data_IF_426166684956
#
_entry.id   IF_426166684956
#
_cell.length_a   1.000
_cell.length_b   1.000
_cell.length_c   1.000
_cell.angle_alpha   90.00
_cell.angle_beta   90.00
_cell.angle_gamma   90.00
#
_symmetry.space_group_name_H-M   'P 1'
#
loop_
_entity.id
_entity.type
_entity.pdbx_description
1 polymer ?
#
# COMPACT_ATOMS: atom_id res chain seq x y z
N UNK A 1 -20.40 2.22 0.51
CA UNK A 1 -20.61 2.91 -1.21
C UNK A 1 -21.43 3.14 -1.74
N UNK A 2 -22.50 2.27 -1.76
CA UNK A 2 -24.06 2.04 -2.29
C UNK A 2 -24.60 3.04 -1.94
N UNK A 3 -24.48 3.33 -0.64
CA UNK A 3 -25.59 4.32 0.12
C UNK A 3 -25.49 5.83 -0.79
N UNK A 4 -26.68 6.41 -1.17
CA UNK A 4 -26.91 7.60 -1.62
C UNK A 4 -28.00 8.50 -0.82
N UNK A 5 -27.45 9.80 -0.95
CA UNK A 5 -28.23 10.66 0.16
C UNK A 5 -29.59 11.24 -0.49
N UNK A 6 -30.64 11.19 0.18
CA UNK A 6 -31.55 11.99 0.16
C UNK A 6 -31.78 13.70 -0.39
N UNK A 7 -32.36 14.39 -0.70
CA UNK A 7 -31.87 16.13 -1.08
C UNK A 7 -32.06 16.55 0.60
N UNK A 8 -32.99 15.99 1.54
CA UNK A 8 -33.39 16.37 2.66
C UNK A 8 -32.18 16.29 3.72
N UNK A 9 -31.42 14.99 3.48
CA UNK A 9 -30.15 14.84 4.14
C UNK A 9 -29.02 15.66 3.41
N UNK A 10 -28.99 16.06 2.03
CA UNK A 10 -27.87 16.96 1.45
C UNK A 10 -27.84 18.26 2.49
N UNK A 11 -29.44 18.47 2.28
CA UNK A 11 -29.75 19.97 3.21
C UNK A 11 -29.10 20.02 4.64
N UNK A 12 -29.65 19.51 4.95
CA UNK A 12 -28.83 19.12 6.58
C UNK A 12 -27.44 18.81 6.87
N UNK A 13 -26.98 18.44 5.68
CA UNK A 13 -25.59 18.45 5.74
C UNK A 13 -24.70 19.70 5.60
N UNK A 14 -25.35 20.12 4.50
CA UNK A 14 -24.85 21.93 3.89
C UNK A 14 -25.16 22.85 5.73
N UNK A 15 -26.44 22.89 5.63
CA UNK A 15 -26.32 23.60 6.96
C UNK A 15 -25.50 23.36 8.22
N UNK A 16 -25.66 21.94 8.38
CA UNK A 16 -24.02 21.52 9.50
C UNK A 16 -22.41 22.21 8.96
N UNK A 17 -22.42 21.91 8.02
CA UNK A 17 -21.29 22.54 7.26
C UNK A 17 -21.38 23.92 7.36
N UNK A 18 -22.06 24.83 7.78
CA UNK A 18 -21.87 26.29 7.76
C UNK A 18 -21.79 26.72 8.91
N UNK A 19 -22.23 25.96 9.65
CA UNK A 19 -21.62 25.87 11.55
C UNK A 19 -20.39 25.84 11.94
N UNK A 20 -19.76 27.23 12.75
CA UNK A 20 -18.81 27.44 13.16
C UNK A 20 -18.12 26.50 14.23
N UNK A 21 -19.20 25.93 14.91
CA UNK A 21 -18.69 24.57 16.00
C UNK A 21 -18.26 23.59 15.17
N UNK A 22 -18.81 23.30 14.07
CA UNK A 22 -18.10 21.60 13.41
C UNK A 22 -16.56 22.15 12.76
N UNK A 23 -15.87 21.20 13.08
CA UNK A 23 -14.11 21.69 12.86
C UNK A 23 -13.79 20.16 13.34
N UNK A 24 -12.51 20.24 12.81
CA UNK A 24 -11.36 18.76 13.00
C UNK A 24 -12.47 17.49 12.35
N UNK A 25 -12.14 16.74 12.89
CA UNK A 25 -12.51 15.40 11.95
C UNK A 25 -14.20 15.68 11.73
N UNK A 26 -15.25 16.24 12.50
CA UNK A 26 -15.92 16.17 11.71
C UNK A 26 -16.51 16.53 10.68
N UNK A 27 -15.54 17.92 10.54
CA UNK A 27 -15.64 18.53 9.43
C UNK A 27 -15.39 17.68 8.44
N UNK A 28 -14.31 16.91 8.87
CA UNK A 28 -13.79 16.53 7.20
C UNK A 28 -14.91 14.69 6.63
N UNK A 29 -15.52 14.24 7.78
CA UNK A 29 -16.21 13.30 7.65
C UNK A 29 -17.71 13.87 6.74
N UNK A 30 -17.94 15.10 7.33
CA UNK A 30 -18.93 16.11 6.63
C UNK A 30 -18.48 16.76 4.76
N UNK A 31 -17.70 16.43 4.78
CA UNK A 31 -16.90 17.28 3.01
C UNK A 31 -16.78 16.20 2.74
N UNK A 32 -16.37 15.13 3.18
CA UNK A 32 -16.33 13.83 2.26
C UNK A 32 -17.56 12.89 2.08
N UNK A 33 -18.84 13.09 2.98
CA UNK A 33 -19.90 12.78 2.37
C UNK A 33 -20.93 13.46 1.60
N UNK A 34 -20.42 14.76 1.66
CA UNK A 34 -20.85 16.16 1.18
C UNK A 34 -20.33 16.23 -0.64
N UNK A 35 -18.80 15.74 -0.61
CA UNK A 35 -18.31 15.49 -1.97
C UNK A 35 -18.90 14.15 -2.98
N UNK A 36 -18.91 12.97 -1.84
CA UNK A 36 -20.01 11.91 -2.85
C UNK A 36 -21.37 12.14 -2.87
N UNK A 37 -22.05 13.16 -1.99
CA UNK A 37 -23.48 13.37 -2.69
C UNK A 37 -23.59 13.87 -3.48
N UNK A 38 -22.74 15.45 -3.99
CA UNK A 38 -22.35 16.12 -5.37
C UNK A 38 -22.19 15.26 -6.52
N UNK A 39 -20.99 14.01 -5.90
CA UNK A 39 -20.80 13.62 -7.53
C UNK A 39 -21.50 12.35 -7.68
N UNK A 40 -22.33 11.59 -7.02
CA UNK A 40 -23.49 11.18 -7.18
C UNK A 40 -24.76 11.49 -7.96
N UNK A 41 -24.79 12.95 -7.61
CA UNK A 41 -25.58 13.70 -8.77
C UNK A 41 -25.18 14.63 -9.81
N UNK A 42 -23.92 14.33 -10.45
CA UNK A 42 -23.05 14.62 -10.88
C UNK A 42 -22.60 16.46 -10.80
N UNK A 43 -22.59 17.21 -10.17
CA UNK A 43 -21.96 18.40 -9.63
C UNK A 43 -20.81 18.15 -9.46
N UNK A 44 -19.48 18.24 -10.40
CA UNK A 44 -18.48 17.73 -10.36
C UNK A 44 -17.41 18.43 -9.55
N UNK A 45 -17.72 19.70 -9.66
CA UNK A 45 -17.64 21.00 -9.01
C UNK A 45 -17.64 21.20 -7.81
N UNK A 46 -18.98 21.11 -7.34
CA UNK A 46 -19.28 20.97 -5.48
C UNK A 46 -18.94 19.86 -5.13
N UNK A 47 -18.68 18.33 -5.76
CA UNK A 47 -18.24 17.03 -5.88
C UNK A 47 -16.60 17.59 -5.22
N UNK A 48 -15.59 18.25 -6.06
CA UNK A 48 -14.47 18.36 -6.12
C UNK A 48 -14.19 19.44 -5.05
N UNK A 49 -14.76 20.71 -4.70
CA UNK A 49 -14.85 21.64 -4.02
C UNK A 49 -14.85 20.82 -2.63
N UNK A 50 -15.46 20.23 -2.13
CA UNK A 50 -15.71 19.26 -0.82
C UNK A 50 -14.62 18.50 -0.64
N UNK A 51 -14.69 17.61 -1.64
CA UNK A 51 -13.47 16.77 -1.61
C UNK A 51 -12.25 17.56 -1.30
N UNK A 52 -11.78 18.84 -1.69
CA UNK A 52 -10.61 19.07 -1.52
C UNK A 52 -10.51 20.21 0.05
N UNK A 53 -11.55 20.46 0.45
CA UNK A 53 -11.85 21.19 1.97
C UNK A 53 -11.52 20.01 3.02
N UNK A 54 -12.42 18.92 2.60
CA UNK A 54 -11.98 17.64 3.44
C UNK A 54 -10.89 17.21 3.49
N UNK A 55 -10.17 17.23 2.37
CA UNK A 55 -8.61 16.41 2.72
C UNK A 55 -7.70 17.37 3.27
N UNK A 56 -8.12 18.47 2.64
CA UNK A 56 -7.28 19.83 3.12
C UNK A 56 -7.44 20.20 4.46
N UNK A 57 -8.75 20.32 5.07
CA UNK A 57 -8.80 19.73 6.95
C UNK A 57 -7.86 18.87 7.27
N UNK A 58 -7.99 16.81 6.64
CA UNK A 58 -7.23 16.16 7.17
C UNK A 58 -5.93 16.55 7.04
N UNK A 59 -5.53 17.00 6.22
CA UNK A 59 -4.22 16.77 5.66
C UNK A 59 -3.33 18.21 7.33
N UNK A 60 -4.16 18.99 7.56
CA UNK A 60 -3.81 19.51 8.62
C UNK A 60 -3.51 18.70 10.36
N UNK A 61 -4.74 17.97 10.41
CA UNK A 61 -4.93 16.97 11.40
C UNK A 61 -3.59 15.60 11.40
N UNK A 62 -3.21 15.42 10.51
CA UNK A 62 -2.18 14.15 10.40
C UNK A 62 -0.93 14.53 9.89
N UNK A 63 0.39 14.50 10.28
CA UNK A 63 1.61 14.83 9.96
C UNK A 63 2.16 13.76 9.18
N UNK A 64 2.17 14.12 7.90
CA UNK A 64 2.77 13.48 6.49
C UNK A 64 3.87 14.54 6.01
N UNK A 65 4.70 13.35 5.58
CA UNK A 65 5.85 14.08 5.22
C UNK A 65 6.58 13.22 3.95
N UNK A 66 6.36 14.09 2.86
CA UNK A 66 6.61 13.53 1.72
C UNK A 66 8.16 13.17 1.24
N UNK A 67 8.84 14.45 1.62
CA UNK A 67 10.23 14.51 1.13
C UNK A 67 10.99 13.16 2.20
N UNK A 68 10.53 12.79 3.85
CA UNK A 68 11.13 11.75 4.52
C UNK A 68 9.97 10.50 3.70
N UNK A 69 9.43 10.09 3.22
CA UNK A 69 8.69 8.98 2.22
C UNK A 69 9.33 8.86 0.87
N UNK A 70 9.75 9.84 0.14
CA UNK A 70 11.08 9.61 -1.09
C UNK A 70 12.02 9.35 -0.25
N UNK A 71 12.77 9.91 0.55
CA UNK A 71 14.10 9.15 0.92
C UNK A 71 13.85 7.98 1.27
N UNK A 72 13.02 7.25 1.83
CA UNK A 72 12.69 5.94 2.34
C UNK A 72 12.88 5.33 1.16
N UNK A 73 12.15 5.88 -0.28
CA UNK A 73 12.41 5.08 -1.31
C UNK A 73 13.59 5.30 -1.75
N UNK A 74 14.43 6.25 -1.82
CA UNK A 74 16.28 6.07 -2.04
C UNK A 74 16.78 5.14 -1.56
N UNK A 75 16.49 5.00 0.10
CA UNK A 75 16.97 4.22 1.13
C UNK A 75 16.82 2.67 0.68
N UNK A 76 15.98 2.21 0.02
CA UNK A 76 15.53 0.77 -0.26
C UNK A 76 16.14 1.02 -1.96
N UNK A 77 16.49 1.64 -2.63
CA UNK A 77 16.55 1.55 -3.82
C UNK A 77 18.31 1.19 -3.74
N UNK A 78 19.32 2.12 -2.91
CA UNK A 78 20.61 2.06 -2.85
C UNK A 78 20.90 1.00 -1.80
N UNK A 79 19.78 0.36 -0.46
CA UNK A 79 20.93 -1.19 -0.05
C UNK A 79 20.21 -2.57 -0.30
N UNK A 80 19.29 -1.70 -1.77
CA UNK A 80 18.41 -3.62 -2.35
C UNK A 80 18.76 -3.36 -3.81
N UNK A 81 20.70 -3.61 -3.71
CA UNK A 81 21.15 -3.78 -5.37
C UNK A 81 21.62 -4.76 -5.66
N UNK A 82 21.86 -5.05 -7.06
CA UNK A 82 22.22 -6.57 -7.34
C UNK A 82 23.35 -6.90 -6.53
N UNK A 83 24.06 -7.03 -5.77
CA UNK A 83 24.93 -7.48 -5.19
C UNK A 83 24.51 -8.51 -3.94
N UNK A 84 23.13 -7.78 -3.23
CA UNK A 84 22.43 -8.39 -2.20
C UNK A 84 21.47 -9.45 -2.68
N UNK A 85 21.02 -9.70 -3.72
CA UNK A 85 20.05 -10.76 -4.41
C UNK A 85 21.25 -12.00 -4.76
N UNK A 86 22.31 -11.31 -5.41
CA UNK A 86 23.50 -12.06 -5.87
C UNK A 86 24.04 -12.93 -4.62
N UNK A 87 24.46 -12.27 -3.31
CA UNK A 87 25.02 -12.72 -1.67
C UNK A 87 24.16 -13.99 -1.35
N UNK A 88 22.90 -13.40 -1.66
CA UNK A 88 21.98 -14.25 -0.53
C UNK A 88 20.58 -15.20 -1.63
N UNK A 89 21.31 -15.49 -2.91
CA UNK A 89 20.41 -16.22 -4.04
C UNK A 89 19.64 -17.55 -3.41
N UNK A 90 18.26 -17.40 -3.03
CA UNK A 90 17.99 -18.45 -3.17
C UNK A 90 18.30 -19.32 -1.31
N UNK A 91 18.67 -18.30 -0.23
CA UNK A 91 18.72 -18.63 0.87
C UNK A 91 17.53 -18.62 1.46
N UNK A 92 16.64 -18.10 1.55
CA UNK A 92 15.06 -18.01 2.11
C UNK A 92 14.32 -19.19 1.93
N UNK A 93 13.37 -19.43 2.52
CA UNK A 93 12.46 -20.68 2.56
C UNK A 93 12.07 -20.85 1.10
N UNK A 94 12.12 -21.85 0.70
CA UNK A 94 11.84 -22.43 -0.58
C UNK A 94 10.18 -22.48 -1.10
N UNK A 95 9.47 -22.15 -0.02
CA UNK A 95 7.86 -22.25 -0.14
C UNK A 95 7.66 -20.88 -1.63
N UNK A 96 6.78 -21.98 -2.31
CA UNK A 96 6.34 -20.91 -3.53
C UNK A 96 4.75 -20.95 -3.84
N UNK A 97 3.98 -20.87 -2.50
CA UNK A 97 2.58 -20.98 -2.73
C UNK A 97 2.80 -19.44 -1.88
N UNK A 98 3.53 -18.44 -1.79
CA UNK A 98 2.65 -16.81 -1.50
C UNK A 98 2.70 -16.76 -2.81
N UNK A 99 1.67 -15.70 -3.26
CA UNK A 99 1.17 -14.55 -4.07
C UNK A 99 0.76 -13.39 -3.20
N UNK A 100 1.95 -12.48 -3.99
CA UNK A 100 1.84 -10.93 -3.40
C UNK A 100 1.29 -10.31 -4.36
N UNK A 101 0.14 -9.55 -3.91
CA UNK A 101 -0.24 -8.49 -4.34
C UNK A 101 0.02 -7.26 -4.05
N UNK A 102 0.85 -6.07 -4.73
CA UNK A 102 1.12 -5.25 -4.41
C UNK A 102 0.91 -4.04 -5.39
N UNK A 103 1.03 -2.92 -5.14
CA UNK A 103 0.53 -1.58 -5.88
C UNK A 103 0.31 -0.42 -5.03
N UNK A 104 -0.34 0.43 -5.62
CA UNK A 104 -1.30 1.43 -4.76
C UNK A 104 -2.40 1.41 -4.44
N UNK A 105 -2.46 1.67 -3.15
CA UNK A 105 -4.48 1.71 -3.05
C UNK A 105 -5.34 2.17 -4.20
N UNK A 106 -6.20 1.63 -4.49
CA UNK A 106 -7.12 2.07 -5.49
C UNK A 106 -6.84 1.89 -6.82
N UNK A 107 -5.98 1.06 -7.25
CA UNK A 107 -5.11 0.24 -8.19
C UNK A 107 -5.35 -0.93 -9.20
N UNK A 108 -6.75 -1.66 -8.55
CA UNK A 108 -7.52 -2.14 -8.24
C UNK A 108 -7.35 -3.69 -7.82
N UNK A 109 -6.30 -3.76 -7.31
CA UNK A 109 -5.57 -4.82 -6.38
C UNK A 109 -6.97 -5.79 -5.73
N UNK A 110 -8.06 -5.28 -5.42
CA UNK A 110 -9.31 -6.20 -4.55
C UNK A 110 -9.50 -6.83 -5.95
N UNK A 111 -10.16 -6.36 -6.53
CA UNK A 111 -10.73 -7.11 -8.25
C UNK A 111 -9.81 -8.24 -8.46
N UNK A 112 -8.52 -7.81 -8.43
CA UNK A 112 -7.38 -8.77 -9.17
C UNK A 112 -7.45 -9.90 -7.97
N UNK A 113 -7.51 -9.66 -6.31
CA UNK A 113 -7.59 -10.99 -6.01
C UNK A 113 -8.50 -11.88 -6.13
N UNK A 114 -9.99 -10.94 -6.13
CA UNK A 114 -10.78 -11.48 -6.63
C UNK A 114 -11.29 -12.71 -8.28
N UNK A 115 -10.45 -12.06 -8.81
CA UNK A 115 -10.29 -13.07 -10.07
C UNK A 115 -9.03 -14.39 -9.80
N UNK A 116 -8.02 -14.13 -9.26
CA UNK A 116 -7.23 -15.03 -8.98
C UNK A 116 -7.95 -16.18 -7.92
N UNK A 117 -8.84 -15.44 -7.31
CA UNK A 117 -9.54 -16.38 -6.08
C UNK A 117 -10.40 -17.57 -6.73
N UNK A 118 -11.12 -16.73 -7.26
CA UNK A 118 -12.29 -17.71 -8.10
C UNK A 118 -11.45 -18.81 -8.54
N UNK A 119 -10.44 -19.20 -8.64
CA UNK A 119 -9.60 -20.30 -9.12
C UNK A 119 -9.66 -21.54 -7.90
N UNK A 120 -9.12 -22.88 -8.53
CA UNK A 120 -9.92 -23.84 -6.60
C UNK A 120 -8.77 -24.15 -6.25
N UNK A 121 -7.58 -23.65 -7.02
CA UNK A 121 -6.49 -23.73 -6.64
C UNK A 121 -5.96 -22.20 -5.54
N UNK A 122 -6.31 -21.64 -5.22
CA UNK A 122 -6.17 -19.92 -5.20
C UNK A 122 -6.90 -20.02 -4.04
N UNK A 123 -6.64 -19.19 -3.06
CA UNK A 123 -7.70 -18.96 -2.11
C UNK A 123 -6.62 -17.37 -1.71
N UNK A 124 -8.03 -16.30 -1.08
CA UNK A 124 -7.73 -14.61 -0.81
C UNK A 124 -7.55 -15.21 0.78
N UNK A 125 -6.18 -14.29 1.05
CA UNK A 125 -6.29 -13.65 2.73
C UNK A 125 -6.57 -12.65 2.86
N UNK A 126 -6.92 -11.84 3.66
CA UNK A 126 -6.64 -10.09 4.28
C UNK A 126 -5.55 -8.98 3.84
N UNK A 127 -5.61 -8.29 4.15
CA UNK A 127 -4.05 -7.27 4.07
C UNK A 127 -3.38 -8.01 5.52
N UNK A 128 -2.86 -9.01 5.01
CA UNK A 128 -1.42 -9.56 6.19
C UNK A 128 -0.18 -8.13 6.46
N UNK A 129 -0.04 -8.09 7.33
CA UNK A 129 0.87 -7.01 8.33
C UNK A 129 2.01 -7.63 8.43
N UNK A 130 2.46 -8.97 8.31
CA UNK A 130 3.79 -9.90 8.54
C UNK A 130 4.98 -9.29 7.93
N UNK A 131 4.50 -9.20 6.48
CA UNK A 131 6.03 -8.01 5.84
C UNK A 131 6.08 -6.77 7.22
N UNK A 132 5.37 -5.95 6.64
CA UNK A 132 5.41 -4.63 7.31
C UNK A 132 5.89 -4.36 9.11
N UNK A 133 5.34 -5.44 9.69
CA UNK A 133 5.78 -6.20 10.96
C UNK A 133 7.50 -6.01 11.28
N UNK A 134 7.58 -6.85 10.37
CA UNK A 134 8.89 -7.64 9.62
C UNK A 134 9.95 -6.42 9.32
N UNK A 135 9.68 -5.71 8.96
CA UNK A 135 10.34 -4.56 8.53
C UNK A 135 10.70 -3.20 9.49
N UNK A 136 9.84 -2.91 10.30
CA UNK A 136 9.51 -2.21 11.51
C UNK A 136 10.22 -3.12 12.56
N UNK A 137 10.61 -4.14 13.16
CA UNK A 137 11.46 -4.94 14.02
C UNK A 137 12.96 -4.99 13.25
N UNK A 138 12.81 -5.00 11.87
CA UNK A 138 14.62 -4.98 11.65
C UNK A 138 15.22 -3.42 11.69
N UNK A 139 14.04 -2.71 11.31
CA UNK A 139 14.50 -0.94 11.65
C UNK A 139 14.76 -0.57 13.17
N UNK A 140 13.87 -0.91 13.77
CA UNK A 140 14.22 -1.36 15.69
C UNK A 140 15.76 -1.33 15.90
N UNK A 141 15.84 -2.55 15.35
CA UNK A 141 16.69 -3.29 15.63
C UNK A 141 18.22 -2.98 15.23
N UNK A 142 18.20 -2.38 14.16
CA UNK A 142 19.16 -1.61 13.64
C UNK A 142 20.24 -0.16 14.80
N UNK A 143 18.77 0.63 14.59
CA UNK A 143 18.71 1.78 15.41
C UNK A 143 19.28 1.62 17.19
N UNK A 144 18.98 0.13 17.55
CA UNK A 144 19.22 0.59 19.24
C UNK A 144 20.89 -0.35 19.20
N UNK A 145 21.03 -1.07 18.08
CA UNK A 145 22.78 -1.48 17.75
C UNK A 145 23.45 -0.60 17.59
N UNK A 146 23.18 1.09 17.34
CA UNK A 146 23.82 1.56 16.59
C UNK A 146 24.57 1.41 15.53
N UNK A 147 23.83 0.06 14.42
CA UNK A 147 23.99 -0.29 13.54
C UNK A 147 22.93 0.66 12.60
N UNK A 148 23.45 0.44 10.80
CA UNK A 148 22.64 1.02 9.54
C UNK A 148 21.11 0.31 10.02
N UNK A 149 19.87 1.36 10.06
CA UNK A 149 18.42 0.62 9.96
C UNK A 149 18.40 0.11 8.68
N UNK A 150 17.69 -1.01 8.45
CA UNK A 150 16.67 -1.46 7.33
C UNK A 150 16.31 -0.20 6.65
N UNK A 151 16.56 -0.20 5.51
CA UNK A 151 17.04 -1.56 4.36
C UNK A 151 17.84 -1.97 5.02
N UNK A 152 19.28 -0.85 5.25
CA UNK A 152 21.00 -1.31 4.90
C UNK A 152 21.44 -2.43 5.45
N UNK A 153 20.42 -3.05 6.76
CA UNK A 153 20.98 -4.24 7.83
C UNK A 153 20.51 -5.29 7.20
N UNK A 154 19.95 -5.39 5.79
CA UNK A 154 19.78 -6.41 4.98
C UNK A 154 20.99 -7.15 4.71
N UNK A 155 22.05 -6.14 4.48
CA UNK A 155 23.38 -6.74 4.34
C UNK A 155 23.90 -7.68 5.25
N UNK A 156 23.93 -7.27 6.84
CA UNK A 156 24.24 -7.95 7.80
C UNK A 156 23.63 -9.29 8.07
N UNK A 157 22.66 -9.37 7.46
CA UNK A 157 21.83 -10.77 7.86
C UNK A 157 23.00 -11.98 7.71
N UNK A 158 22.36 -13.33 8.33
CA UNK A 158 23.06 -14.42 7.77
C UNK A 158 21.70 -15.14 7.59
N UNK A 159 22.21 -16.50 6.40
CA UNK A 159 21.60 -16.98 5.88
C UNK A 159 20.69 -17.63 7.11
N UNK A 160 20.96 -18.43 8.12
CA UNK A 160 19.98 -19.13 9.30
C UNK A 160 18.70 -17.88 9.71
N UNK A 161 19.34 -16.58 9.59
CA UNK A 161 18.41 -15.37 10.34
C UNK A 161 17.35 -15.30 8.91
N UNK A 162 18.01 -15.45 7.60
CA UNK A 162 17.45 -15.08 6.42
C UNK A 162 16.07 -16.43 6.50
N UNK A 163 16.42 -17.00 6.66
CA UNK A 163 15.58 -18.59 6.44
C UNK A 163 14.57 -18.58 7.56
N UNK A 164 14.81 -18.26 8.49
CA UNK A 164 13.93 -18.10 9.53
C UNK A 164 12.93 -17.03 9.37
N UNK A 165 13.21 -16.48 9.03
CA UNK A 165 12.25 -15.16 8.95
C UNK A 165 10.93 -15.41 8.04
N UNK A 166 11.65 -16.20 6.95
CA UNK A 166 10.80 -17.32 5.77
C UNK A 166 9.59 -17.72 6.40
N UNK A 167 9.98 -18.55 7.62
CA UNK A 167 9.53 -19.59 8.11
C UNK A 167 8.65 -19.27 9.29
N UNK A 168 9.24 -18.10 10.07
CA UNK A 168 8.14 -17.33 10.77
C UNK A 168 7.03 -16.74 9.88
N UNK A 169 7.12 -15.78 8.95
CA UNK A 169 6.16 -15.79 7.85
C UNK A 169 5.13 -16.85 7.49
N UNK A 170 5.41 -17.89 6.57
CA UNK A 170 5.10 -18.85 6.68
C UNK A 170 3.86 -19.75 7.96
N UNK A 171 4.69 -19.78 8.86
CA UNK A 171 3.78 -20.15 9.86
C UNK A 171 3.17 -19.12 10.65
N UNK A 172 3.20 -17.93 10.87
CA UNK A 172 2.69 -17.47 10.84
C UNK A 172 0.98 -16.60 10.32
N UNK A 173 1.27 -16.65 9.18
CA UNK A 173 0.01 -16.51 8.08
C UNK A 173 -0.32 -17.50 7.99
N UNK A 174 -0.42 -19.06 8.44
CA UNK A 174 -1.44 -20.10 8.55
C UNK A 174 -2.44 -20.32 8.88
N UNK A 175 -2.53 -19.40 9.66
CA UNK A 175 -3.94 -19.48 10.65
C UNK A 175 -4.90 -18.41 9.65
N UNK A 176 -4.34 -18.17 8.46
CA UNK A 176 -5.27 -17.41 7.55
C UNK A 176 -5.49 -18.00 6.25
N UNK A 177 -4.96 -19.59 6.19
CA UNK A 177 -4.81 -20.03 5.52
C UNK A 177 -5.64 -21.29 5.09
N UNK A 178 -6.46 -22.70 4.02
CA UNK A 178 -6.81 -23.15 3.81
C UNK A 178 -6.05 -24.40 3.40
N UNK A 179 -6.40 -25.29 3.39
CA UNK A 179 -5.43 -26.57 2.39
C UNK A 179 -5.17 -26.50 0.63
N UNK A 180 -5.28 -25.03 0.03
CA UNK A 180 -5.23 -24.57 -1.07
C UNK A 180 -3.67 -24.55 -1.80
N UNK A 181 -3.17 -24.72 -2.65
CA UNK A 181 -2.15 -24.70 -3.10
C UNK A 181 -1.40 -23.53 -3.11
N UNK A 182 -2.21 -22.46 -3.22
CA UNK A 182 -1.55 -21.07 -3.15
C UNK A 182 -2.91 -20.32 -2.40
N UNK A 183 -2.20 -19.68 -2.11
CA UNK A 183 -2.44 -17.89 -1.17
C UNK A 183 -1.83 -16.50 -1.32
N UNK A 184 -2.75 -15.68 -1.53
CA UNK A 184 -2.64 -14.43 -1.78
C UNK A 184 -2.80 -13.72 -0.85
N UNK A 185 -1.68 -13.14 -0.28
CA UNK A 185 -0.93 -11.89 0.66
C UNK A 185 -1.32 -10.81 -0.27
N UNK A 186 -2.31 -9.98 0.26
CA UNK A 186 -2.74 -9.10 -0.62
C UNK A 186 -2.62 -7.77 0.11
N UNK A 187 -1.70 -6.92 0.21
CA UNK A 187 -0.93 -5.71 1.38
C UNK A 187 -0.45 -4.96 0.08
N UNK A 188 -0.96 -4.27 -0.40
CA UNK A 188 -0.81 -3.01 -1.61
C UNK A 188 0.88 -2.51 -1.09
N UNK A 189 1.15 -1.93 0.10
CA UNK A 189 2.28 -1.63 0.34
C UNK A 189 3.48 -2.05 0.65
N UNK A 190 3.06 -3.57 0.40
CA UNK A 190 4.49 -4.20 0.47
C UNK A 190 5.34 -4.42 -1.30
N UNK A 191 4.69 -3.58 -2.02
CA UNK A 191 5.87 -2.74 -3.18
C UNK A 191 7.13 -2.42 -2.46
N UNK A 192 7.02 -1.56 -1.55
CA UNK A 192 8.06 -1.15 -0.69
C UNK A 192 9.14 -2.11 -0.15
N UNK A 193 8.95 -3.30 -0.15
CA UNK A 193 9.31 -4.57 0.38
C UNK A 193 9.52 -5.33 0.13
N UNK A 194 9.64 -5.54 -1.10
CA UNK A 194 10.01 -6.21 -2.59
C UNK A 194 11.21 -7.00 -2.16
N UNK A 195 12.31 -6.19 -2.23
CA UNK A 195 13.47 -6.77 -2.26
C UNK A 195 13.59 -7.50 -0.32
N UNK A 196 12.94 -7.32 0.40
CA UNK A 196 12.94 -8.33 1.75
C UNK A 196 12.06 -9.61 1.41
N UNK A 197 10.71 -9.30 0.73
CA UNK A 197 10.03 -10.55 0.46
C UNK A 197 11.07 -11.42 -0.28
N UNK A 198 11.71 -11.10 -1.51
CA UNK A 198 12.46 -12.39 -2.18
C UNK A 198 13.69 -12.52 -1.59
N UNK A 199 14.28 -11.86 -0.47
CA UNK A 199 15.36 -12.33 0.18
C UNK A 199 14.98 -13.89 1.31
N UNK A 200 13.71 -13.69 1.95
CA UNK A 200 13.24 -14.47 2.61
C UNK A 200 12.49 -15.99 2.19
N UNK A 201 11.59 -15.64 1.07
CA UNK A 201 10.59 -16.30 0.37
C UNK A 201 11.66 -15.95 -1.38
N UNK A 202 12.49 -16.94 -1.52
CA UNK A 202 13.11 -16.54 -3.17
C UNK A 202 12.19 -16.96 -4.20
N UNK A 203 10.96 -17.87 -3.90
CA UNK A 203 9.79 -18.10 -5.19
C UNK A 203 8.72 -17.97 -4.72
N UNK A 204 8.35 -16.91 -3.73
CA UNK A 204 6.79 -16.00 -3.39
C UNK A 204 6.64 -15.48 -5.29
N UNK A 205 5.69 -15.47 -5.58
CA UNK A 205 5.29 -15.00 -7.14
C UNK A 205 4.68 -13.00 -6.74
N UNK A 206 5.19 -12.43 -7.21
CA UNK A 206 4.65 -10.76 -6.64
C UNK A 206 3.83 -10.28 -8.33
N UNK A 207 2.61 -9.22 -7.76
CA UNK A 207 2.24 -9.05 -8.83
C UNK A 207 1.84 -7.55 -8.71
N UNK A 208 2.81 -6.73 -9.06
CA UNK A 208 2.09 -5.10 -9.26
C UNK A 208 0.53 -4.67 -9.68
N UNK A 209 -0.86 -4.63 -8.88
CA UNK A 209 -1.66 -3.65 -9.90
C UNK A 209 -1.24 -2.81 -9.82
N UNK A 210 -1.30 -2.15 -11.07
CA UNK A 210 -1.11 -0.77 -11.97
C UNK A 210 -2.09 0.09 -12.19
N UNK A 211 -3.07 1.00 -12.27
CA UNK A 211 -3.55 1.50 -12.50
C UNK A 211 -3.23 2.95 -13.14
N UNK A 212 -3.91 3.74 -14.11
CA UNK A 212 -3.58 5.41 -14.51
C UNK A 212 -3.59 5.81 -13.91
N UNK A 213 -2.62 6.20 -13.86
CA UNK A 213 -1.55 7.25 -12.64
C UNK A 213 -2.71 8.75 -12.16
N UNK A 214 -3.48 9.13 -13.19
CA UNK A 214 -4.73 10.14 -12.78
C UNK A 214 -5.88 8.99 -12.42
N UNK A 215 -6.27 7.98 -12.68
CA UNK A 215 -7.77 7.58 -12.04
C UNK A 215 -7.70 6.94 -10.70
N UNK A 216 -6.08 6.30 -10.96
CA UNK A 216 -5.85 5.93 -9.06
C UNK A 216 -4.93 6.95 -8.00
N UNK A 217 -4.72 8.11 -8.62
CA UNK A 217 -4.63 8.81 -7.52
C UNK A 217 -5.70 10.01 -7.32
N UNK A 218 -6.84 10.06 -8.11
CA UNK A 218 -7.85 11.19 -7.84
C UNK A 218 -8.94 10.22 -6.89
N UNK A 219 -8.92 8.88 -7.29
CA UNK A 219 -9.77 7.76 -6.97
C UNK A 219 -8.98 7.77 -5.10
N UNK A 220 -7.58 7.40 -5.13
CA UNK A 220 -7.12 7.77 -3.83
C UNK A 220 -7.53 9.04 -3.00
N UNK A 221 -7.36 10.67 -3.30
CA UNK A 221 -7.96 11.66 -3.09
C UNK A 221 -9.95 11.81 -2.95
N UNK A 222 -10.71 10.64 -3.38
CA UNK A 222 -11.85 11.17 -3.01
C UNK A 222 -12.17 9.72 -2.20
N UNK A 223 -10.83 9.29 -1.24
CA UNK A 223 -11.46 8.20 -0.24
C UNK A 223 -10.88 8.83 1.12
N UNK A 224 -11.62 8.43 2.19
CA UNK A 224 -11.32 8.97 3.34
C UNK A 224 -10.81 7.29 3.85
N UNK A 225 -9.47 6.97 3.93
CA UNK A 225 -9.26 6.37 4.63
C UNK A 225 -9.08 5.90 6.13
N UNK A 226 -9.77 4.98 6.63
CA UNK A 226 -9.65 4.91 8.33
C UNK A 226 -8.26 4.89 8.73
N UNK A 227 -6.96 4.28 8.49
CA UNK A 227 -5.90 4.89 8.84
C UNK A 227 -4.35 4.23 7.99
N UNK A 228 -3.22 4.85 8.17
CA UNK A 228 -2.64 5.24 6.89
C UNK A 228 -2.94 5.78 5.96
N UNK A 229 -2.20 5.92 5.02
CA UNK A 229 -2.35 6.54 3.54
C UNK A 229 -2.38 8.07 3.50
N UNK A 230 -2.00 8.62 4.45
CA UNK A 230 -1.91 10.27 4.42
C UNK A 230 -1.16 11.21 3.42
N UNK A 231 -0.48 10.28 2.45
CA UNK A 231 -0.15 11.14 1.43
C UNK A 231 -1.46 10.89 0.38
N UNK A 232 -2.60 10.61 0.66
CA UNK A 232 -3.52 10.47 -0.26
C UNK A 232 -4.31 12.25 -0.07
N UNK A 233 -4.15 12.85 1.28
CA UNK A 233 -4.72 14.05 1.32
C UNK A 233 -4.29 15.35 1.07
N UNK A 234 -3.31 15.09 -0.40
CA UNK A 234 -3.11 16.27 -0.70
C UNK A 234 -2.39 15.73 -2.21
N UNK A 235 -3.11 16.53 -3.02
CA UNK A 235 -2.66 16.54 -5.13
C UNK A 235 -1.56 16.34 -5.03
N UNK A 236 -0.79 17.26 -4.42
CA UNK A 236 0.67 17.47 -4.63
C UNK A 236 1.56 16.33 -4.13
N UNK A 237 1.12 15.43 -2.96
CA UNK A 237 1.63 14.55 -1.86
C UNK A 237 1.21 12.88 -2.64
N UNK A 238 0.19 12.87 -3.11
CA UNK A 238 -0.10 11.55 -3.88
C UNK A 238 0.88 11.23 -5.15
N UNK A 239 0.92 12.95 -5.72
CA UNK A 239 1.56 12.98 -7.28
C UNK A 239 2.64 12.41 -6.75
N UNK A 240 3.83 13.24 -6.03
CA UNK A 240 4.94 12.73 -5.22
C UNK A 240 4.95 10.98 -5.18
N UNK A 241 4.13 10.50 -4.25
CA UNK A 241 4.28 9.00 -3.75
C UNK A 241 3.73 8.53 -5.33
N UNK A 242 3.12 8.62 -5.84
CA UNK A 242 3.41 7.82 -7.20
C UNK A 242 3.85 7.71 -7.79
N UNK A 243 5.31 8.49 -8.40
CA UNK A 243 6.14 8.72 -9.05
C UNK A 243 6.91 8.35 -8.08
N UNK A 244 7.32 7.97 -6.74
CA UNK A 244 8.24 7.27 -5.80
C UNK A 244 8.14 5.92 -5.85
N UNK A 245 6.32 5.60 -6.24
CA UNK A 245 6.20 4.36 -6.05
C UNK A 245 6.91 3.63 -7.81
N UNK A 246 6.69 4.15 -8.75
CA UNK A 246 6.72 3.98 -10.05
C UNK A 246 8.92 3.88 -10.40
N UNK A 247 9.68 4.40 -9.49
CA UNK A 247 10.79 4.89 -9.30
C UNK A 247 11.30 3.43 -8.88
N UNK A 248 10.55 3.12 -7.69
CA UNK A 248 10.99 1.82 -6.72
C UNK A 248 10.30 0.40 -7.67
N UNK A 249 9.86 0.12 -8.07
CA UNK A 249 8.73 -0.42 -9.07
C UNK A 249 10.22 -0.76 -10.33
N UNK A 250 10.37 0.35 -10.85
CA UNK A 250 11.74 0.40 -12.21
C UNK A 250 12.78 -0.53 -11.30
N UNK A 251 12.99 -0.07 -10.06
CA UNK A 251 14.47 -0.46 -9.92
C UNK A 251 14.62 -2.09 -9.40
N UNK A 252 12.99 -2.43 -8.86
CA UNK A 252 12.90 -4.25 -8.98
C UNK A 252 12.86 -4.32 -10.20
N UNK A 253 12.60 -4.20 -10.93
CA UNK A 253 12.49 -4.71 -12.64
C UNK A 253 14.34 -5.00 -13.11
N UNK A 254 14.96 -3.99 -12.70
CA UNK A 254 16.37 -3.99 -13.00
C UNK A 254 17.50 -5.03 -12.25
N UNK A 255 16.66 -4.97 -10.91
CA UNK A 255 17.79 -6.02 -9.77
C UNK A 255 16.74 -7.25 -10.03
N UNK A 256 15.74 -7.64 -9.82
CA UNK A 256 14.80 -9.13 -9.85
C UNK A 256 14.40 -8.64 -11.23
N UNK A 257 15.14 -8.92 -12.78
CA UNK A 257 14.55 -9.29 -13.57
C UNK A 257 13.33 -10.45 -13.71
N UNK A 258 11.84 -10.50 -14.26
CA UNK A 258 11.08 -11.61 -13.97
C UNK A 258 10.32 -11.83 -13.05
N UNK A 259 10.92 -11.13 -11.70
CA UNK A 259 10.46 -11.45 -10.76
C UNK A 259 9.05 -10.72 -10.20
N UNK A 260 8.72 -9.60 -10.87
CA UNK A 260 6.89 -9.13 -10.69
C UNK A 260 6.55 -9.66 -11.98
N UNK A 261 4.91 -9.64 -11.73
CA UNK A 261 4.43 -9.30 -13.01
C UNK A 261 3.73 -7.66 -12.80
N UNK A 262 3.84 -7.18 -13.92
CA UNK A 262 2.98 -5.49 -14.05
C UNK A 262 1.54 -6.23 -14.99
N UNK A 263 0.59 -6.05 -14.23
CA UNK A 263 -0.96 -6.08 -14.47
C UNK A 263 -1.82 -4.98 -14.45
N UNK A 264 -1.47 -4.10 -15.71
CA UNK A 264 -2.39 -3.07 -16.06
C UNK A 264 -3.57 -2.97 -15.73
N UNK A 265 -4.44 -2.14 -15.09
CA UNK A 265 -5.76 -2.73 -14.92
C UNK A 265 -7.07 -2.00 -15.78
N UNK A 266 -6.56 -1.32 -16.34
CA UNK A 266 -6.83 -0.79 -17.69
C UNK A 266 -7.04 -2.07 -18.74
N UNK A 267 -6.13 -2.89 -19.03
CA UNK A 267 -5.60 -3.72 -20.06
C UNK A 267 -6.73 -5.48 -19.48
#
# INVERSE_FOLDING_TARGET
KTYRFSDEEVKVMQTIANDPRVSGQNEVYLNFALGKAFEDRKNFDLAFSHYAFGNSTKAALVNYDSDNTTKQTEEQIDACDQSLFEKFKNMGNEAADPIFIVGLPRAGSTLLEQILSSHSLVEGTTELPDILTLSGRLRRKGKRQGNKPYPYNLHDLDVKTLRRFGDDYMRDTEIHRTETPFFIDKMPNNFRHIGLIKLILPNAKIIDARRHPMACCFSGFKQLFAEGQFFTYSLEDIGKYYKDYVKLMDHWDRVLPGHVLLIQYED
#
